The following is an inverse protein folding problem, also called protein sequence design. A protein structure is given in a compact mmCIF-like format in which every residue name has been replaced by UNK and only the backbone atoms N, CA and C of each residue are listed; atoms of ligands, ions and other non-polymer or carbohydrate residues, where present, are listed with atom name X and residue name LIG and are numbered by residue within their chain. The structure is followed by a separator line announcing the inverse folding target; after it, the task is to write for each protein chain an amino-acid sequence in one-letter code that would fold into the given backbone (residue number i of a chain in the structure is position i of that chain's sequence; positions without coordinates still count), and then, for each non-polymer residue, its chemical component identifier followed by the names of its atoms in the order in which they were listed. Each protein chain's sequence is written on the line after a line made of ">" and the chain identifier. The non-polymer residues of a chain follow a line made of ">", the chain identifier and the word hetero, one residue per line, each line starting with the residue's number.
data_IF_974156829692
#
_entry.id   IF_974156829692
#
_cell.length_a   1.000
_cell.length_b   1.000
_cell.length_c   1.000
_cell.angle_alpha   90.00
_cell.angle_beta   90.00
_cell.angle_gamma   90.00
#
_symmetry.space_group_name_H-M   'P 1'
#
loop_
_entity.id
_entity.type
_entity.pdbx_description
1 polymer ?
#
# COMPACT_ATOMS: atom_id res chain seq x y z
N UNK A 1 3.67 -1.55 -3.06
CA UNK A 1 2.63 -1.64 -3.60
C UNK A 1 3.07 -0.51 -4.89
N UNK A 2 2.97 0.44 -5.15
CA UNK A 2 3.64 2.01 -6.26
C UNK A 2 3.05 2.98 -5.87
N UNK A 3 2.27 3.30 -5.09
CA UNK A 3 2.00 4.88 -4.17
C UNK A 3 3.23 5.24 -4.07
N UNK A 4 3.42 6.76 -4.50
CA UNK A 4 4.73 7.95 -3.98
C UNK A 4 4.75 8.24 -2.91
N UNK A 5 3.91 7.38 -1.52
CA UNK A 5 4.12 7.74 0.12
C UNK A 5 3.71 9.46 -0.23
N UNK A 6 2.88 10.39 -0.78
CA UNK A 6 2.42 11.46 -0.55
C UNK A 6 1.58 11.62 0.80
N UNK A 7 0.80 10.68 0.81
CA UNK A 7 -0.04 10.23 1.60
C UNK A 7 -0.07 9.94 2.60
N UNK A 8 -0.76 10.24 4.19
CA UNK A 8 -0.54 9.98 5.48
C UNK A 8 -0.70 8.07 5.74
N UNK A 9 0.17 7.53 6.38
CA UNK A 9 -0.18 5.74 6.43
C UNK A 9 0.03 5.71 8.17
N UNK A 10 -0.32 4.56 7.94
CA UNK A 10 -0.48 4.01 9.79
C UNK A 10 -0.58 2.21 9.72
N UNK A 11 0.39 2.03 10.41
CA UNK A 11 0.45 0.49 10.72
C UNK A 11 -0.39 0.00 12.23
N UNK A 12 -1.57 -0.77 11.71
CA UNK A 12 -1.52 -1.58 13.62
C UNK A 12 -1.66 -2.53 14.04
N UNK A 13 -0.96 -2.97 14.86
CA UNK A 13 -0.37 -4.28 15.25
C UNK A 13 -1.51 -4.41 16.71
N UNK A 14 -2.76 -4.01 17.01
CA UNK A 14 -3.58 -4.37 17.73
C UNK A 14 -3.28 -3.79 19.11
N UNK A 15 -2.20 -4.01 18.95
CA UNK A 15 -1.37 -3.49 20.50
C UNK A 15 -0.95 -2.46 20.40
N UNK A 16 -0.26 -2.05 19.37
CA UNK A 16 0.81 -0.45 19.01
C UNK A 16 0.38 -0.44 17.53
N UNK A 17 0.30 1.32 17.62
CA UNK A 17 0.12 2.27 16.20
C UNK A 17 1.03 2.90 15.81
N UNK A 18 1.91 2.69 14.61
CA UNK A 18 2.62 3.10 14.26
C UNK A 18 2.58 3.85 13.20
N UNK A 19 3.22 5.19 12.70
CA UNK A 19 3.00 6.14 11.10
C UNK A 19 3.76 7.21 11.23
N UNK A 20 3.25 8.31 10.82
CA UNK A 20 3.42 9.84 10.94
C UNK A 20 3.25 10.38 11.71
N UNK A 21 3.75 11.23 12.73
CA UNK A 21 3.68 12.10 13.81
C UNK A 21 2.43 13.57 13.68
N UNK A 22 1.34 13.05 14.08
CA UNK A 22 0.27 14.25 13.71
C UNK A 22 -0.96 13.86 13.45
N UNK A 23 -1.31 12.41 13.20
CA UNK A 23 -2.50 11.49 13.15
C UNK A 23 -2.91 11.34 14.74
N UNK A 24 -2.64 11.74 15.94
CA UNK A 24 -3.36 11.24 16.05
C UNK A 24 -5.19 11.66 16.61
N UNK A 25 -5.77 10.42 16.64
CA UNK A 25 -7.31 10.59 16.72
C UNK A 25 -7.62 9.91 18.37
N UNK A 26 -8.79 11.34 18.71
CA UNK A 26 -9.10 10.97 19.67
C UNK A 26 -9.79 9.46 20.26
N UNK A 27 -9.49 8.60 21.35
CA UNK A 27 -10.07 7.71 21.43
C UNK A 27 -9.56 6.48 20.70
N UNK A 28 -8.34 6.43 19.60
CA UNK A 28 -7.55 5.45 19.62
C UNK A 28 -6.20 5.56 20.30
N UNK A 29 -5.38 4.49 20.55
CA UNK A 29 -3.96 4.13 21.21
C UNK A 29 -3.08 5.39 20.31
N UNK A 30 -2.21 6.28 20.95
CA UNK A 30 -1.22 7.38 20.60
C UNK A 30 -0.66 6.78 19.06
N UNK A 31 -0.55 7.11 18.41
CA UNK A 31 0.29 6.68 17.43
C UNK A 31 2.02 7.21 17.53
N UNK A 32 2.52 5.94 17.43
CA UNK A 32 4.14 6.07 17.36
C UNK A 32 4.99 6.26 15.98
N UNK A 33 5.81 7.12 15.93
CA UNK A 33 6.91 7.64 14.82
C UNK A 33 7.01 6.34 14.29
N UNK A 34 6.79 5.60 13.40
CA UNK A 34 7.25 4.11 12.60
C UNK A 34 9.20 3.96 12.58
N UNK A 35 9.31 5.26 12.29
CA UNK A 35 10.78 5.30 12.08
C UNK A 35 11.84 4.79 12.80
N UNK A 36 10.56 4.44 14.13
CA UNK A 36 11.47 4.25 15.39
C UNK A 36 11.82 2.74 16.19
N UNK A 37 10.89 1.92 15.16
CA UNK A 37 10.68 0.78 15.37
C UNK A 37 10.92 -0.28 14.11
N UNK A 38 11.65 -1.35 14.05
CA UNK A 38 11.82 -2.59 13.04
C UNK A 38 10.04 -2.95 13.07
N UNK A 39 9.95 -3.42 11.75
CA UNK A 39 8.74 -4.46 11.87
C UNK A 39 9.15 -5.40 12.24
N UNK A 40 10.27 -6.12 12.53
CA UNK A 40 10.59 -7.58 13.49
C UNK A 40 9.72 -7.11 14.76
N UNK A 41 10.13 -6.59 15.33
CA UNK A 41 9.89 -5.84 17.01
C UNK A 41 8.37 -5.13 17.20
N UNK A 42 7.85 -4.99 16.00
CA UNK A 42 6.30 -4.35 15.93
C UNK A 42 5.45 -5.97 16.26
N UNK A 43 5.82 -7.06 15.19
CA UNK A 43 5.06 -7.83 14.56
C UNK A 43 5.25 -9.34 16.43
N UNK A 44 6.33 -9.23 16.76
CA UNK A 44 6.20 -10.05 17.44
C UNK A 44 5.72 -11.15 17.27
N UNK A 45 5.14 -11.83 17.97
CA UNK A 45 4.64 -13.18 17.86
C UNK A 45 3.03 -13.05 16.69
N UNK A 46 2.66 -11.64 16.24
CA UNK A 46 1.70 -11.17 15.89
C UNK A 46 1.79 -12.34 14.30
N UNK A 47 0.27 -13.12 14.15
CA UNK A 47 0.00 -13.44 13.03
C UNK A 47 -0.44 -12.78 12.07
N UNK A 48 -0.56 -11.28 12.20
CA UNK A 48 -0.53 -10.09 10.96
C UNK A 48 -1.18 -9.24 11.35
N UNK A 49 -0.96 -8.19 11.03
CA UNK A 49 -1.10 -6.37 11.39
C UNK A 49 -2.20 -5.97 10.17
N UNK A 50 -2.53 -5.14 10.56
CA UNK A 50 -3.37 -3.68 9.01
C UNK A 50 -2.51 -2.40 8.97
N UNK A 51 -2.36 -2.39 7.74
CA UNK A 51 -2.06 -0.96 6.80
C UNK A 51 -2.84 -0.17 6.61
N UNK A 52 -2.90 1.31 6.71
CA UNK A 52 -3.28 1.81 6.37
C UNK A 52 -2.83 3.02 5.68
N UNK A 53 -3.07 3.53 3.95
CA UNK A 53 -2.54 4.34 3.64
C UNK A 53 -3.99 5.35 2.76
N UNK A 54 -3.42 6.87 2.43
CA UNK A 54 -4.49 7.79 2.22
C UNK A 54 -5.15 8.52 3.27
N UNK A 55 -5.67 9.46 2.88
CA UNK A 55 -6.84 10.33 3.92
C UNK A 55 -8.43 10.26 3.62
N UNK A 56 -8.73 10.42 4.42
CA UNK A 56 -10.52 9.59 4.73
C UNK A 56 -10.33 8.39 4.78
N UNK A 57 -11.28 7.54 3.76
CA UNK A 57 -11.71 6.36 3.63
C UNK A 57 -10.35 5.52 3.53
N UNK A 58 -9.58 5.67 2.62
CA UNK A 58 -7.71 5.51 2.24
C UNK A 58 -8.11 4.26 1.59
N UNK A 59 -6.83 3.28 1.42
CA UNK A 59 -6.80 2.12 1.97
C UNK A 59 -6.28 1.12 2.55
N UNK A 60 -7.12 -0.12 3.31
CA UNK A 60 -6.74 -0.72 4.13
C UNK A 60 -6.02 -1.57 3.27
N UNK A 61 -5.28 -2.08 4.30
CA UNK A 61 -4.55 -3.89 4.01
C UNK A 61 -4.53 -4.65 5.01
N UNK A 62 -5.03 -5.89 5.00
CA UNK A 62 -4.60 -6.73 6.04
C UNK A 62 -2.80 -7.39 5.48
N UNK A 63 -1.93 -7.71 6.85
CA UNK A 63 -0.93 -8.13 6.20
C UNK A 63 -1.05 -9.47 6.93
N UNK A 64 -0.31 -10.43 6.38
CA UNK A 64 -0.31 -12.12 7.15
C UNK A 64 0.93 -12.24 7.24
N UNK A 65 1.49 -13.09 8.23
CA UNK A 65 2.80 -12.97 8.75
C UNK A 65 2.77 -14.78 8.23
N UNK A 66 3.24 -15.37 7.42
CA UNK A 66 3.25 -16.68 7.03
C UNK A 66 3.95 -17.43 7.93
N UNK A 67 5.32 -16.65 8.18
CA UNK A 67 6.22 -17.48 8.67
C UNK A 67 7.52 -16.48 9.14
N UNK A 68 8.55 -16.65 9.76
CA UNK A 68 9.66 -16.18 10.12
C UNK A 68 10.42 -16.57 9.74
N UNK A 69 11.29 -16.54 8.95
CA UNK A 69 12.96 -17.39 8.79
C UNK A 69 14.12 -16.72 8.94
N UNK A 70 15.19 -18.08 9.13
CA UNK A 70 16.39 -17.38 9.74
C UNK A 70 17.20 -16.07 9.00
N UNK A 71 17.79 -15.46 9.12
CA UNK A 71 18.46 -14.38 8.44
C UNK A 71 19.41 -15.11 7.63
N UNK A 72 18.67 -14.35 6.20
CA UNK A 72 19.29 -14.76 4.92
C UNK A 72 20.59 -13.87 4.26
N UNK A 73 21.78 -13.77 4.32
CA UNK A 73 22.55 -13.41 3.75
C UNK A 73 22.85 -12.49 2.52
N UNK A 74 21.82 -13.64 1.97
CA UNK A 74 21.59 -13.10 -0.11
C UNK A 74 21.02 -12.47 -0.15
N UNK A 75 19.53 -11.98 1.16
CA UNK A 75 18.65 -11.30 0.63
C UNK A 75 18.96 -9.88 1.16
N UNK A 76 19.29 -9.30 0.53
CA UNK A 76 20.01 -7.76 0.75
C UNK A 76 18.68 -6.89 0.83
N UNK A 77 17.18 -7.38 0.25
CA UNK A 77 16.33 -6.18 0.01
C UNK A 77 14.97 -7.05 -0.42
N UNK A 78 13.98 -6.35 0.08
CA UNK A 78 12.52 -7.17 0.32
C UNK A 78 12.42 -7.92 -1.32
N UNK A 79 11.67 -8.85 -0.93
CA UNK A 79 11.16 -9.75 -2.33
C UNK A 79 10.08 -10.09 -2.60
N UNK A 80 9.30 -9.63 -3.80
CA UNK A 80 7.99 -10.05 -4.10
C UNK A 80 8.11 -11.43 -4.73
N UNK A 81 7.13 -12.15 -4.16
CA UNK A 81 7.30 -13.54 -4.93
C UNK A 81 6.16 -13.84 -5.87
N UNK A 82 4.93 -13.17 -5.11
CA UNK A 82 3.87 -13.11 -6.28
C UNK A 82 2.92 -12.16 -5.84
N UNK A 83 2.26 -11.67 -7.03
CA UNK A 83 0.66 -10.75 -7.16
C UNK A 83 0.29 -10.40 -8.24
N UNK A 84 -0.91 -9.58 -7.83
CA UNK A 84 -1.89 -9.53 -8.66
C UNK A 84 -2.40 -8.32 -8.83
N UNK A 85 -3.16 -7.60 -9.65
CA UNK A 85 -3.67 -6.67 -9.97
C UNK A 85 -2.81 -5.23 -10.23
N UNK A 86 -2.94 -4.52 -10.85
CA UNK A 86 -2.35 -3.16 -10.55
C UNK A 86 -2.74 -2.62 -9.31
N UNK A 87 -1.81 -1.93 -8.99
CA UNK A 87 -1.97 -1.01 -7.63
C UNK A 87 -2.89 0.17 -8.59
N UNK A 88 -4.34 0.26 -7.10
CA UNK A 88 -4.68 1.65 -7.43
C UNK A 88 -3.96 3.04 -7.46
N UNK A 89 -4.51 3.68 -8.53
CA UNK A 89 -3.59 5.45 -8.82
C UNK A 89 -3.90 6.20 -7.14
N UNK A 90 -2.53 6.84 -7.03
CA UNK A 90 -2.64 7.50 -5.90
C UNK A 90 -4.06 9.02 -5.68
N UNK A 91 -4.52 8.64 -6.48
CA UNK A 91 -5.72 10.04 -7.16
C UNK A 91 -7.51 9.43 -6.42
N UNK A 92 -6.99 7.88 -5.84
CA UNK A 92 -8.34 7.25 -6.00
C UNK A 92 -8.45 6.78 -4.15
N UNK A 93 -9.04 7.83 -3.19
CA UNK A 93 -9.44 8.07 -2.53
C UNK A 93 -9.80 6.79 -1.09
N UNK A 94 -9.80 5.00 -2.12
CA UNK A 94 -10.29 3.98 -1.57
C UNK A 94 -10.95 3.13 -2.52
N UNK A 95 -11.33 2.25 -2.10
CA UNK A 95 -11.52 1.35 -2.88
C UNK A 95 -13.56 2.10 -3.71
N UNK A 96 -14.13 2.67 -3.23
CA UNK A 96 -15.50 2.79 -3.58
C UNK A 96 -14.64 3.99 -4.66
N UNK A 97 -14.40 4.70 -4.95
CA UNK A 97 -13.50 6.13 -5.82
C UNK A 97 -12.75 4.98 -7.00
N UNK A 98 -11.93 3.89 -6.38
CA UNK A 98 -10.86 2.86 -7.37
C UNK A 98 -12.22 2.25 -8.40
N UNK A 99 -13.47 1.75 -7.64
CA UNK A 99 -14.86 1.11 -8.16
C UNK A 99 -15.07 1.83 -9.60
N UNK A 100 -15.43 3.30 -8.76
CA UNK A 100 -15.74 4.04 -9.75
C UNK A 100 -14.95 4.10 -11.11
N UNK A 101 -13.93 4.65 -10.61
CA UNK A 101 -12.59 5.26 -11.98
C UNK A 101 -12.74 3.61 -13.02
N UNK A 102 -12.59 2.81 -12.15
CA UNK A 102 -12.65 1.47 -13.39
C UNK A 102 -13.63 1.33 -14.39
N UNK A 103 -15.29 1.02 -13.63
CA UNK A 103 -16.02 1.82 -14.94
C UNK A 103 -16.03 2.72 -15.70
N UNK A 104 -15.71 3.65 -15.65
CA UNK A 104 -15.26 5.00 -16.12
C UNK A 104 -14.11 4.57 -17.53
N UNK A 105 -13.35 3.90 -17.24
CA UNK A 105 -12.14 3.79 -17.66
C UNK A 105 -12.27 1.90 -18.74
N UNK A 106 -13.75 1.25 -18.43
CA UNK A 106 -13.96 0.08 -19.09
C UNK A 106 -14.70 0.60 -20.25
N UNK A 107 -15.62 2.01 -20.26
CA UNK A 107 -16.10 2.14 -20.91
C UNK A 107 -16.27 3.25 -21.52
N UNK A 108 -15.85 3.25 -22.94
CA UNK A 108 -15.09 4.43 -23.72
C UNK A 108 -16.06 5.09 -23.96
N UNK A 109 -17.42 5.15 -24.02
CA UNK A 109 -18.37 6.16 -24.73
C UNK A 109 -18.59 6.92 -23.20
N UNK A 110 -17.97 6.89 -22.20
CA UNK A 110 -18.55 7.26 -20.57
C UNK A 110 -17.48 9.34 -20.62
N UNK A 111 -18.54 9.74 -20.87
CA UNK A 111 -18.30 10.95 -20.94
C UNK A 111 -16.84 11.85 -20.15
N UNK A 112 -16.35 11.17 -19.36
CA UNK A 112 -15.32 11.11 -18.64
C UNK A 112 -14.20 10.33 -18.93
N UNK A 113 -14.27 9.55 -19.71
CA UNK A 113 -13.35 8.36 -19.95
C UNK A 113 -12.11 8.78 -20.46
N UNK A 114 -12.05 9.78 -21.64
CA UNK A 114 -10.91 10.47 -21.93
C UNK A 114 -10.04 11.13 -21.30
N UNK A 115 -10.89 12.06 -20.56
CA UNK A 115 -10.08 12.58 -19.04
C UNK A 115 -9.41 11.85 -17.81
N UNK A 116 -10.08 10.46 -17.64
CA UNK A 116 -9.65 9.82 -16.54
C UNK A 116 -8.70 8.95 -17.15
N UNK A 117 -8.41 8.73 -18.12
CA UNK A 117 -7.37 8.04 -19.07
C UNK A 117 -6.26 9.03 -19.16
N UNK A 118 -6.22 9.99 -19.52
CA UNK A 118 -5.30 11.24 -19.65
C UNK A 118 -4.39 11.40 -18.43
N UNK A 119 -5.48 11.59 -17.24
CA UNK A 119 -4.76 11.45 -15.97
C UNK A 119 -4.24 10.91 -15.68
N UNK A 120 -4.28 9.20 -15.78
CA UNK A 120 -3.69 8.08 -15.50
C UNK A 120 -2.28 7.78 -16.67
N UNK A 121 -2.10 8.87 -17.35
CA UNK A 121 -0.82 8.75 -18.46
C UNK A 121 -1.35 8.08 -19.69
N UNK A 122 -2.75 8.11 -20.11
CA UNK A 122 -3.14 7.66 -21.29
C UNK A 122 -3.46 6.08 -21.01
N UNK A 123 -2.80 5.08 -20.14
CA UNK A 123 -3.43 3.82 -19.97
C UNK A 123 -3.41 3.08 -18.07
N UNK A 124 -4.22 2.47 -18.21
CA UNK A 124 -4.53 1.81 -17.23
C UNK A 124 -5.01 0.59 -17.22
N UNK A 125 -4.60 -0.43 -17.10
CA UNK A 125 -4.78 -1.71 -16.78
C UNK A 125 -4.67 -2.05 -15.33
N UNK A 126 -6.75 -2.33 -14.88
CA UNK A 126 -6.04 -2.94 -13.45
C UNK A 126 -6.32 -4.89 -13.25
N UNK A 127 -6.05 -5.10 -14.37
CA UNK A 127 -5.33 -6.76 -14.09
C UNK A 127 -4.25 -6.78 -14.23
N UNK A 128 -3.15 -5.84 -14.59
CA UNK A 128 -1.82 -6.37 -14.95
C UNK A 128 -1.06 -5.97 -14.08
N UNK A 129 -0.09 -7.13 -13.65
CA UNK A 129 0.89 -7.20 -12.21
C UNK A 129 2.20 -7.71 -13.22
N UNK A 130 2.97 -7.04 -12.80
CA UNK A 130 4.76 -7.38 -13.25
C UNK A 130 5.84 -7.57 -12.26
N UNK A 131 6.00 -8.66 -12.24
CA UNK A 131 6.88 -8.99 -10.92
C UNK A 131 8.26 -8.92 -11.13
N UNK A 132 8.41 -9.05 -12.42
CA UNK A 132 10.08 -8.13 -12.17
C UNK A 132 9.99 -6.64 -12.15
N UNK A 133 9.40 -6.00 -12.74
CA UNK A 133 9.31 -4.70 -12.13
C UNK A 133 8.96 -4.67 -10.93
N UNK A 134 7.93 -4.82 -10.10
CA UNK A 134 8.16 -4.94 -8.65
C UNK A 134 9.60 -4.95 -8.32
N UNK A 135 10.28 -6.08 -8.34
CA UNK A 135 11.30 -6.45 -7.70
C UNK A 135 12.48 -5.54 -8.09
N UNK A 136 12.40 -4.77 -9.47
CA UNK A 136 13.19 -3.72 -9.82
C UNK A 136 13.00 -2.73 -8.71
N UNK A 137 11.68 -2.09 -8.43
CA UNK A 137 11.55 -1.22 -7.40
C UNK A 137 11.83 -1.19 -5.99
N UNK A 138 11.40 -2.60 -5.61
CA UNK A 138 11.89 -2.69 -4.49
C UNK A 138 13.57 -3.39 -3.86
N UNK A 139 14.06 -3.25 -5.26
CA UNK A 139 15.72 -3.29 -5.41
C UNK A 139 16.41 -1.84 -4.94
N UNK A 140 15.38 -0.91 -5.17
CA UNK A 140 15.99 0.33 -5.21
C UNK A 140 15.66 0.91 -3.49
N UNK A 141 14.86 0.25 -2.76
CA UNK A 141 14.37 0.82 -1.51
C UNK A 141 15.66 0.42 -0.49
N UNK A 142 16.44 1.49 -0.01
CA UNK A 142 17.18 1.31 0.85
C UNK A 142 16.53 1.71 2.53
N UNK A 143 17.65 0.77 2.87
CA UNK A 143 17.24 0.78 4.88
C UNK A 143 17.58 2.35 4.91
#
# INVERSE_FOLDING_TARGET
>A
MGWNGAHPYEFDFGGGRYGESGLDVPERPRLKHAGRVTLESAVGELNGFDYFYGAGPGWQHRLQVEALLPPDASLRVARCVYGAHACPPDSSGGIADYRVLVQIIADPDHPQHVQELATLGGRFEPGHFDLAEVNRLLARVRE
#
